data_IF_889005060131
#
_entry.id   IF_889005060131
#
_cell.length_a   1.000
_cell.length_b   1.000
_cell.length_c   1.000
_cell.angle_alpha   90.00
_cell.angle_beta   90.00
_cell.angle_gamma   90.00
#
_symmetry.space_group_name_H-M   'P 1'
#
loop_
_entity.id
_entity.type
_entity.pdbx_description
1 polymer ?
#
# COMPACT_ATOMS: atom_id res chain seq x y z
N UNK A 1 7.82 -8.12 10.82
CA UNK A 1 8.59 -6.85 11.66
C UNK A 1 9.70 -6.85 10.95
N UNK A 2 11.17 -7.86 10.37
CA UNK A 2 12.09 -7.29 9.84
C UNK A 2 11.73 -6.96 8.11
N UNK A 3 10.98 -7.06 7.56
CA UNK A 3 10.53 -6.63 6.22
C UNK A 3 9.66 -5.38 5.85
N UNK A 4 8.84 -5.20 7.10
CA UNK A 4 7.90 -3.79 7.53
C UNK A 4 9.28 -2.64 7.66
N UNK A 5 10.14 -2.83 8.74
CA UNK A 5 11.03 -2.04 8.58
C UNK A 5 12.12 -1.82 7.51
N UNK A 6 12.63 -3.32 6.95
CA UNK A 6 13.28 -2.80 5.86
C UNK A 6 12.31 -1.59 4.50
N UNK A 7 11.38 -2.34 4.36
CA UNK A 7 10.64 -1.38 3.34
C UNK A 7 9.70 -0.05 3.71
N UNK A 8 9.61 0.56 4.66
CA UNK A 8 9.56 1.29 5.12
C UNK A 8 10.68 2.30 4.88
N UNK A 9 12.25 1.86 5.19
CA UNK A 9 13.23 2.68 4.62
C UNK A 9 12.96 3.13 3.03
N UNK A 10 12.80 2.11 1.99
CA UNK A 10 14.14 1.72 1.14
C UNK A 10 12.72 1.81 -0.25
N UNK A 11 11.10 1.46 0.45
CA UNK A 11 10.12 1.58 -0.44
C UNK A 11 8.91 1.70 0.12
N UNK A 12 8.08 3.17 -0.07
CA UNK A 12 7.08 3.46 0.65
C UNK A 12 5.80 2.58 0.27
N UNK A 13 5.89 2.41 -0.99
CA UNK A 13 4.53 2.26 -1.82
C UNK A 13 4.74 0.52 -1.33
N UNK A 14 6.03 -0.17 -1.75
CA UNK A 14 6.15 -1.76 -1.60
C UNK A 14 5.72 -1.57 -0.03
N UNK A 15 6.27 -0.82 1.26
CA UNK A 15 5.75 -0.73 2.30
C UNK A 15 4.08 -0.91 2.26
N UNK A 16 3.41 -0.11 1.80
CA UNK A 16 2.04 0.19 2.01
C UNK A 16 1.25 -1.17 1.60
N UNK A 17 1.51 -2.00 0.72
CA UNK A 17 1.24 -2.79 -0.31
C UNK A 17 1.44 -4.36 0.76
N UNK A 18 2.88 -3.77 2.02
CA UNK A 18 2.58 -4.74 2.49
C UNK A 18 2.09 -5.10 3.88
N UNK A 19 1.48 -3.61 4.47
CA UNK A 19 0.58 -3.19 5.48
C UNK A 19 -0.44 -4.00 5.21
N UNK A 20 -1.05 -3.91 3.95
CA UNK A 20 -2.11 -4.23 3.59
C UNK A 20 -2.07 -6.01 3.37
N UNK A 21 -0.91 -6.35 3.15
CA UNK A 21 -1.11 -8.27 3.08
C UNK A 21 -1.34 -8.34 4.68
N UNK A 22 -0.36 -7.57 5.39
CA UNK A 22 -0.45 -8.60 7.04
C UNK A 22 -1.98 -8.32 7.55
N UNK A 23 -2.59 -6.66 6.90
CA UNK A 23 -4.14 -6.36 7.23
C UNK A 23 -4.79 -7.63 6.83
N UNK A 24 -4.79 -8.40 5.90
CA UNK A 24 -5.48 -9.44 5.17
C UNK A 24 -4.95 -10.79 6.24
N UNK A 25 -3.61 -11.08 6.17
CA UNK A 25 -3.36 -12.44 6.92
C UNK A 25 -3.88 -11.88 8.75
N UNK A 26 -3.89 -11.13 9.12
CA UNK A 26 -4.35 -11.12 10.81
C UNK A 26 -5.98 -11.07 10.49
N UNK A 27 -6.64 -10.96 9.53
CA UNK A 27 -8.30 -11.27 9.17
C UNK A 27 -8.41 -12.65 9.05
N UNK A 28 -7.97 -12.91 7.96
CA UNK A 28 -7.37 -14.86 7.94
C UNK A 28 -7.57 -15.53 9.35
N UNK A 29 -6.77 -14.96 10.12
CA UNK A 29 -6.78 -15.39 11.90
C UNK A 29 -7.81 -14.61 13.00
N UNK A 30 -8.65 -14.09 12.30
CA UNK A 30 -9.80 -13.55 13.33
C UNK A 30 -8.94 -12.61 13.99
N UNK A 31 -7.82 -11.86 13.55
CA UNK A 31 -7.18 -10.89 14.65
C UNK A 31 -6.76 -11.74 15.85
N UNK A 32 -6.41 -13.19 16.11
CA UNK A 32 -6.47 -13.83 17.26
C UNK A 32 -5.28 -14.29 17.00
N UNK A 33 -3.87 -13.98 18.24
CA UNK A 33 -2.34 -13.64 18.49
C UNK A 33 -2.29 -15.10 18.17
N UNK A 34 -2.97 -16.17 19.43
CA UNK A 34 -2.69 -17.74 19.28
C UNK A 34 -2.70 -18.38 18.44
N UNK A 35 -3.91 -18.57 17.55
CA UNK A 35 -4.49 -18.91 16.45
C UNK A 35 -2.99 -18.61 15.18
N UNK A 36 -2.63 -16.95 15.04
CA UNK A 36 -1.53 -17.13 14.21
C UNK A 36 -0.42 -17.59 14.47
N UNK A 37 0.21 -18.19 15.97
CA UNK A 37 1.34 -18.26 16.17
C UNK A 37 1.29 -19.50 16.07
N UNK A 38 0.20 -20.76 16.21
CA UNK A 38 0.20 -21.84 15.95
C UNK A 38 0.19 -22.42 14.81
N UNK A 39 -0.88 -21.41 13.76
CA UNK A 39 -1.16 -21.81 12.30
C UNK A 39 0.26 -21.23 11.57
N UNK A 40 0.49 -20.15 11.36
CA UNK A 40 1.65 -19.44 10.52
C UNK A 40 2.66 -18.82 11.21
N UNK A 41 3.24 -18.49 12.85
CA UNK A 41 4.10 -18.21 12.99
C UNK A 41 5.15 -19.70 13.05
N UNK A 42 4.71 -20.93 13.71
CA UNK A 42 5.00 -21.89 13.81
C UNK A 42 6.13 -22.65 12.70
N UNK A 43 5.46 -22.10 11.03
CA UNK A 43 6.58 -22.59 10.27
C UNK A 43 7.89 -21.45 10.09
N UNK A 44 8.11 -20.64 10.77
CA UNK A 44 9.28 -20.16 11.07
C UNK A 44 10.08 -20.44 11.67
N UNK A 45 11.52 -20.70 10.97
CA UNK A 45 12.76 -21.31 11.55
C UNK A 45 13.63 -20.28 12.09
N UNK A 46 13.22 -20.31 13.35
CA UNK A 46 13.49 -18.44 13.79
C UNK A 46 14.24 -19.15 15.33
N UNK A 47 15.22 -18.19 15.78
CA UNK A 47 15.15 -18.48 17.32
C UNK A 47 14.16 -18.40 18.50
N UNK A 48 14.04 -18.88 20.06
CA UNK A 48 13.29 -18.45 20.32
C UNK A 48 12.85 -16.97 20.82
N UNK A 49 14.05 -16.52 20.84
CA UNK A 49 13.76 -14.69 21.43
C UNK A 49 13.37 -13.74 20.36
N UNK A 50 13.94 -14.60 18.64
CA UNK A 50 13.02 -14.05 17.59
C UNK A 50 11.43 -14.44 17.44
N UNK A 51 11.02 -15.42 17.96
CA UNK A 51 10.06 -16.07 17.75
C UNK A 51 9.16 -14.77 18.60
N UNK A 52 9.48 -15.05 20.26
CA UNK A 52 9.08 -13.90 21.05
C UNK A 52 8.54 -12.56 20.47
N UNK A 53 9.28 -12.33 19.71
CA UNK A 53 9.46 -10.78 19.31
C UNK A 53 8.44 -11.14 18.57
N UNK A 54 8.25 -11.97 17.31
CA UNK A 54 7.11 -11.82 16.38
C UNK A 54 5.48 -12.22 16.81
N UNK A 55 5.95 -13.19 17.93
CA UNK A 55 4.43 -13.31 18.30
C UNK A 55 4.12 -11.57 18.78
N UNK A 56 4.79 -11.04 19.79
CA UNK A 56 4.34 -9.88 20.66
C UNK A 56 3.82 -8.78 19.17
N UNK A 57 4.93 -8.58 18.18
CA UNK A 57 4.24 -7.73 17.36
C UNK A 57 2.99 -7.89 16.35
N UNK A 58 2.93 -8.82 16.08
CA UNK A 58 1.60 -9.62 15.76
C UNK A 58 0.10 -9.18 16.22
N UNK A 59 0.53 -9.83 17.83
CA UNK A 59 -0.35 -9.69 19.05
C UNK A 59 -0.95 -8.06 18.70
N UNK A 60 0.47 -7.29 18.12
CA UNK A 60 0.14 -5.48 19.05
C UNK A 60 -0.84 -5.33 17.37
N UNK A 61 -0.12 -5.82 16.31
CA UNK A 61 -1.09 -5.43 15.28
C UNK A 61 -2.44 -5.76 15.51
N UNK A 62 -2.75 -7.30 15.93
CA UNK A 62 -4.46 -7.66 16.20
C UNK A 62 -5.09 -6.76 16.65
N UNK A 63 -4.39 -6.26 17.81
CA UNK A 63 -4.98 -5.42 19.18
C UNK A 63 -5.36 -4.01 18.48
N UNK A 64 -4.28 -3.30 17.47
CA UNK A 64 -4.71 -2.22 17.03
C UNK A 64 -5.86 -2.38 16.06
N UNK A 65 -6.13 -3.63 15.25
CA UNK A 65 -6.99 -4.14 13.80
C UNK A 65 -8.43 -4.05 14.87
N UNK A 66 -8.40 -4.50 15.88
CA UNK A 66 -9.85 -4.33 16.91
C UNK A 66 -10.16 -3.60 17.54
N UNK A 67 -9.00 -2.01 18.11
CA UNK A 67 -9.47 -1.29 18.53
C UNK A 67 -9.50 0.07 17.83
N UNK A 68 -9.15 -0.11 16.33
CA UNK A 68 -9.53 0.41 14.96
C UNK A 68 -10.86 0.38 14.39
N UNK A 69 -11.51 -1.31 14.95
CA UNK A 69 -12.78 -1.40 14.29
C UNK A 69 -12.24 -1.96 12.92
N UNK A 70 -11.38 -2.09 12.05
CA UNK A 70 -10.84 -2.64 10.92
C UNK A 70 -10.39 -4.20 11.21
N UNK A 71 -11.47 -5.07 11.78
CA UNK A 71 -11.64 -6.14 11.85
C UNK A 71 -12.00 -6.87 10.65
N UNK A 72 -12.83 -6.59 10.10
CA UNK A 72 -13.39 -7.13 8.82
C UNK A 72 -12.66 -6.62 7.95
N UNK A 73 -13.13 -5.27 7.72
CA UNK A 73 -12.75 -3.88 6.09
C UNK A 73 -12.00 -3.00 7.42
N UNK A 74 -11.27 -2.47 6.03
CA UNK A 74 -11.00 -0.89 5.91
C UNK A 74 -9.49 -1.12 6.24
N UNK A 75 -9.03 -0.19 6.47
CA UNK A 75 -7.25 -0.28 6.43
C UNK A 75 -6.84 0.44 8.17
N UNK A 76 -5.85 0.09 8.55
CA UNK A 76 -5.32 0.75 9.96
C UNK A 76 -5.02 2.11 9.66
N UNK A 77 -5.37 2.99 10.67
CA UNK A 77 -4.65 4.53 10.36
C UNK A 77 -3.43 4.64 9.77
N UNK A 78 -2.26 3.45 10.36
CA UNK A 78 -0.97 3.42 9.77
C UNK A 78 -0.81 3.47 8.37
N UNK A 79 -1.35 2.62 7.92
CA UNK A 79 -1.44 2.59 6.13
C UNK A 79 -2.70 3.97 5.35
N UNK A 80 -3.36 4.11 5.94
CA UNK A 80 -4.32 5.31 5.73
C UNK A 80 -3.21 6.82 5.67
N UNK A 81 -2.38 6.78 7.05
CA UNK A 81 -1.45 8.06 6.75
C UNK A 81 -0.16 7.78 6.00
N UNK A 82 0.27 6.92 5.47
CA UNK A 82 0.95 6.41 4.59
C UNK A 82 0.61 7.08 2.96
N UNK A 83 -0.72 6.15 2.98
CA UNK A 83 -1.27 6.66 1.30
C UNK A 83 -1.49 8.36 1.29
N UNK A 84 -2.13 8.87 2.70
CA UNK A 84 -2.17 10.56 2.76
C UNK A 84 -0.77 10.99 2.38
N UNK A 85 0.23 10.55 3.09
CA UNK A 85 1.24 11.77 2.71
C UNK A 85 2.01 11.08 1.36
N UNK A 86 2.20 10.11 0.85
CA UNK A 86 2.26 10.14 -0.43
C UNK A 86 1.02 10.78 -1.54
N UNK A 87 -0.26 11.05 -1.52
CA UNK A 87 -1.00 12.06 -1.55
C UNK A 87 -0.88 13.44 -1.63
N UNK A 88 -0.28 13.51 -0.88
CA UNK A 88 0.39 15.38 -0.62
C UNK A 88 1.25 15.73 -0.53
N UNK A 89 2.85 14.78 -0.83
CA UNK A 89 3.89 14.84 -1.63
C UNK A 89 3.39 14.64 -3.37
N UNK A 90 2.99 14.41 -4.11
CA UNK A 90 2.05 13.96 -5.04
C UNK A 90 1.91 15.07 -5.37
N UNK A 91 0.93 15.55 -4.78
CA UNK A 91 0.23 17.47 -5.28
C UNK A 91 1.10 18.36 -5.55
N UNK A 92 2.39 18.33 -4.23
CA UNK A 92 3.16 18.92 -4.60
C UNK A 92 4.29 19.00 -5.44
N UNK A 93 4.38 18.19 -5.84
CA UNK A 93 5.69 18.04 -6.74
C UNK A 93 4.81 18.19 -7.98
N UNK A 94 3.33 17.70 -8.42
CA UNK A 94 2.42 18.55 -9.71
C UNK A 94 2.21 20.21 -9.56
N UNK A 95 2.47 20.69 -8.36
CA UNK A 95 1.95 22.31 -7.94
C UNK A 95 3.62 22.84 -8.60
N UNK A 96 4.41 22.35 -7.94
CA UNK A 96 6.23 22.65 -7.97
C UNK A 96 6.69 23.12 -9.54
N UNK A 97 5.89 22.60 -10.31
CA UNK A 97 6.80 22.70 -11.84
C UNK A 97 8.23 22.21 -12.03
N UNK A 98 8.72 21.93 -10.81
CA UNK A 98 10.28 21.39 -10.59
C UNK A 98 10.53 19.98 -11.28
N UNK A 99 9.48 18.89 -11.32
CA UNK A 99 9.83 17.72 -11.01
C UNK A 99 8.90 17.56 -12.53
N UNK A 100 8.79 17.55 -13.98
CA UNK A 100 8.99 17.65 -15.07
C UNK A 100 8.45 16.38 -15.85
N UNK A 101 9.65 15.25 -15.33
CA UNK A 101 10.02 13.54 -15.25
C UNK A 101 8.48 12.89 -14.51
N UNK A 102 8.64 13.54 -13.35
CA UNK A 102 7.76 12.95 -12.29
C UNK A 102 6.19 13.02 -12.94
N UNK A 103 5.92 14.48 -13.50
CA UNK A 103 4.88 15.03 -14.01
C UNK A 103 4.64 14.12 -15.97
N UNK A 104 5.34 13.84 -16.28
CA UNK A 104 5.18 12.84 -18.07
C UNK A 104 4.48 11.31 -17.40
N UNK A 105 5.59 10.74 -16.13
CA UNK A 105 4.84 9.82 -15.75
C UNK A 105 3.45 9.65 -14.96
N UNK A 106 3.34 10.69 -14.34
CA UNK A 106 1.84 11.00 -13.77
C UNK A 106 1.11 10.78 -15.02
N UNK A 107 0.93 11.75 -15.69
CA UNK A 107 0.58 11.91 -17.52
C UNK A 107 0.24 10.79 -18.29
N UNK A 108 1.12 9.02 -18.33
CA UNK A 108 1.43 8.16 -18.69
C UNK A 108 0.32 6.96 -17.49
N UNK A 109 -0.18 7.44 -16.56
CA UNK A 109 -0.66 6.56 -15.75
C UNK A 109 -2.19 7.08 -15.76
N UNK A 110 -2.63 8.47 -16.04
CA UNK A 110 -3.56 9.17 -15.84
C UNK A 110 -4.98 8.17 -16.64
N UNK A 111 -4.71 7.90 -17.69
CA UNK A 111 -5.37 7.17 -18.86
C UNK A 111 -6.06 6.21 -18.03
N UNK A 112 -4.62 5.00 -17.44
CA UNK A 112 -5.32 4.06 -16.19
C UNK A 112 -5.81 4.06 -15.47
N UNK A 113 -5.79 5.00 -14.18
CA UNK A 113 -6.45 5.39 -13.62
C UNK A 113 -7.78 5.60 -13.87
N UNK A 114 -8.34 6.43 -14.90
CA UNK A 114 -9.62 6.63 -15.75
C UNK A 114 -10.58 5.39 -15.97
N UNK A 115 -9.59 4.50 -16.64
CA UNK A 115 -10.11 3.10 -17.16
C UNK A 115 -10.47 2.17 -16.10
N UNK A 116 -9.45 2.04 -14.61
CA UNK A 116 -9.70 1.35 -13.40
C UNK A 116 -10.78 1.88 -13.11
N UNK A 117 -11.18 3.00 -12.85
CA UNK A 117 -12.15 3.91 -12.20
C UNK A 117 -13.65 3.42 -12.56
N UNK A 118 -13.34 3.98 -14.49
CA UNK A 118 -14.78 3.31 -14.84
C UNK A 118 -15.48 1.90 -14.59
N UNK A 119 -14.68 0.89 -14.46
CA UNK A 119 -14.58 -0.61 -13.94
C UNK A 119 -15.33 -0.78 -12.93
N UNK A 120 -14.92 0.20 -11.71
CA UNK A 120 -15.36 0.27 -10.26
C UNK A 120 -16.53 0.73 -10.29
N UNK A 121 -17.29 1.65 -10.75
CA UNK A 121 -18.14 2.58 -10.90
C UNK A 121 -19.10 1.05 -11.28
N UNK A 122 -19.38 0.29 -11.41
CA UNK A 122 -20.28 -0.57 -11.27
C UNK A 122 -20.41 -1.49 -10.28
N UNK A 123 -19.37 -1.22 -9.29
CA UNK A 123 -19.35 -1.18 -7.52
C UNK A 123 -19.49 -0.73 -6.34
N UNK A 124 -20.21 0.22 -6.19
CA UNK A 124 -20.37 1.67 -5.46
C UNK A 124 -19.52 1.39 -4.44
N UNK A 125 -18.55 2.09 -4.09
CA UNK A 125 -17.36 1.85 -3.00
C UNK A 125 -18.08 3.56 -2.14
N UNK A 126 -17.66 2.91 -0.84
CA UNK A 126 -18.02 4.20 0.41
C UNK A 126 -17.12 5.30 -0.09
N UNK A 127 -15.53 5.22 -0.81
CA UNK A 127 -14.78 6.17 -0.80
C UNK A 127 -14.65 6.74 -2.28
N UNK A 128 -16.07 6.97 -2.93
CA UNK A 128 -16.25 7.67 -4.02
C UNK A 128 -16.44 9.38 -3.65
N UNK A 129 -16.24 9.76 -2.19
CA UNK A 129 -16.36 11.24 -1.87
C UNK A 129 -14.86 11.70 -1.63
N UNK A 130 -13.88 10.88 -1.79
CA UNK A 130 -12.58 11.66 -1.82
C UNK A 130 -11.99 12.54 -2.98
N UNK A 131 -12.01 13.39 -2.88
CA UNK A 131 -11.46 14.15 -4.08
C UNK A 131 -9.79 14.26 -4.39
N UNK A 132 -9.51 14.07 -5.77
CA UNK A 132 -8.33 14.20 -6.15
C UNK A 132 -7.48 13.43 -5.87
N UNK A 133 -5.98 13.79 -5.52
CA UNK A 133 -5.01 12.51 -5.70
C UNK A 133 -4.65 11.92 -4.69
N UNK A 134 -5.55 11.62 -3.25
CA UNK A 134 -5.85 10.49 -2.87
C UNK A 134 -6.93 9.03 -3.29
N UNK A 135 -7.75 9.75 -4.13
CA UNK A 135 -8.75 8.58 -4.53
C UNK A 135 -7.60 8.07 -5.88
N UNK A 136 -7.33 9.06 -6.55
CA UNK A 136 -6.09 8.51 -7.75
C UNK A 136 -5.15 7.49 -7.27
N UNK A 137 -4.44 7.94 -6.07
CA UNK A 137 -3.07 6.93 -5.67
C UNK A 137 -4.16 5.51 -4.96
N UNK A 138 -5.39 5.58 -4.55
CA UNK A 138 -6.25 4.50 -3.80
C UNK A 138 -6.62 3.41 -5.11
N UNK A 139 -6.97 4.29 -6.19
CA UNK A 139 -7.02 3.27 -7.33
C UNK A 139 -5.88 2.47 -7.44
N UNK A 140 -4.85 3.10 -7.75
CA UNK A 140 -3.54 2.84 -8.49
C UNK A 140 -3.67 1.44 -7.22
N UNK A 141 -3.52 1.94 -6.23
CA UNK A 141 -2.53 0.84 -5.05
C UNK A 141 -3.54 -0.46 -4.87
N UNK A 142 -5.07 -0.04 -5.06
CA UNK A 142 -6.03 -0.81 -5.54
C UNK A 142 -5.77 -1.98 -6.29
N UNK A 143 -5.13 -1.70 -7.41
CA UNK A 143 -5.14 -2.07 -8.44
C UNK A 143 -3.72 -2.93 -8.63
N UNK A 144 -2.61 -2.27 -7.84
CA UNK A 144 -1.88 -3.14 -7.69
C UNK A 144 -1.66 -4.39 -6.65
N UNK A 145 -2.45 -4.30 -5.87
CA UNK A 145 -2.62 -5.07 -4.46
C UNK A 145 -3.98 -6.32 -5.19
N UNK A 146 -4.96 -6.27 -6.27
CA UNK A 146 -5.50 -6.80 -6.79
C UNK A 146 -4.83 -7.82 -7.71
N UNK A 147 -3.48 -7.20 -8.43
CA UNK A 147 -2.58 -8.39 -9.21
C UNK A 147 -1.73 -9.08 -8.11
N UNK A 148 -1.41 -8.29 -7.16
CA UNK A 148 -0.53 -9.20 -6.34
C UNK A 148 -1.11 -10.37 -5.99
N UNK A 149 -2.65 -10.38 -5.70
CA UNK A 149 -3.23 -11.56 -5.06
C UNK A 149 -3.42 -12.23 -6.14
N UNK A 150 -3.88 -11.73 -7.18
CA UNK A 150 -4.15 -12.85 -8.34
C UNK A 150 -2.56 -13.95 -9.01
N UNK A 151 -1.52 -13.29 -8.95
CA UNK A 151 -0.48 -13.44 -8.37
C UNK A 151 -0.60 -14.79 -7.83
N UNK A 152 -0.45 -14.50 -6.47
CA UNK A 152 -0.52 -15.19 -5.46
C UNK A 152 -1.33 -17.03 -5.61
N UNK A 153 -2.49 -16.52 -6.45
CA UNK A 153 -3.25 -17.40 -6.83
C UNK A 153 -2.90 -17.95 -7.91
N UNK A 154 -1.85 -18.00 -8.80
CA UNK A 154 -0.89 -18.38 -9.74
C UNK A 154 -2.11 -18.04 -11.14
N UNK A 155 -3.23 -17.14 -11.05
CA UNK A 155 -4.11 -16.76 -12.28
C UNK A 155 -3.20 -15.98 -13.11
N UNK A 156 -3.39 -15.96 -14.36
CA UNK A 156 -2.64 -15.52 -15.67
C UNK A 156 -2.98 -14.06 -15.76
N UNK A 157 -2.23 -13.15 -16.06
CA UNK A 157 -2.52 -11.42 -16.13
C UNK A 157 -2.28 -12.11 -18.03
N UNK A 158 -3.71 -10.50 -18.28
CA UNK A 158 -3.26 -10.32 -19.73
C UNK A 158 -2.42 -9.46 -20.03
N UNK A 159 -1.74 -9.07 -21.14
CA UNK A 159 -0.23 -8.30 -21.35
C UNK A 159 -0.99 -7.36 -20.92
N UNK A 160 -2.19 -6.42 -21.49
CA UNK A 160 -2.37 -5.30 -21.11
C UNK A 160 -2.05 -4.63 -19.72
N UNK A 161 -2.51 -5.92 -19.34
CA UNK A 161 -2.69 -5.60 -16.98
C UNK A 161 -1.67 -5.32 -16.94
N UNK A 162 -0.42 -6.45 -17.53
CA UNK A 162 1.01 -6.37 -16.76
C UNK A 162 1.43 -5.26 -17.26
N UNK A 163 1.07 -4.64 -18.21
CA UNK A 163 1.86 -3.30 -19.29
C UNK A 163 1.40 -2.28 -17.95
N UNK A 164 0.28 -1.83 -17.94
CA UNK A 164 -0.32 -1.26 -16.96
C UNK A 164 -0.19 -1.22 -15.81
N UNK A 165 -0.01 -2.30 -14.90
CA UNK A 165 0.59 -2.83 -13.59
C UNK A 165 1.69 -1.90 -13.98
N UNK A 166 3.29 -2.22 -15.11
CA UNK A 166 4.13 -1.97 -14.62
C UNK A 166 4.46 -0.42 -14.91
N UNK A 167 3.48 0.21 -15.39
CA UNK A 167 3.51 1.62 -15.87
C UNK A 167 3.23 2.39 -14.53
N UNK A 168 2.07 1.58 -13.50
CA UNK A 168 2.02 2.48 -11.96
C UNK A 168 2.59 2.13 -11.40
N UNK A 169 3.45 1.14 -11.42
CA UNK A 169 4.68 0.89 -10.30
C UNK A 169 5.68 1.32 -10.29
N UNK A 170 6.15 1.87 -11.70
CA UNK A 170 7.40 3.12 -11.91
C UNK A 170 6.67 4.12 -11.32
N UNK A 171 5.47 4.77 -11.54
CA UNK A 171 5.35 6.10 -11.24
C UNK A 171 5.47 6.07 -9.60
N UNK A 172 4.44 5.30 -9.13
CA UNK A 172 3.97 4.78 -7.52
C UNK A 172 6.25 5.24 -6.68
N UNK A 173 7.00 4.02 -7.80
CA UNK A 173 8.64 4.02 -6.94
C UNK A 173 8.88 5.52 -7.33
N UNK A 174 9.04 5.91 -8.37
CA UNK A 174 9.44 7.31 -8.23
C UNK A 174 8.90 8.19 -6.86
N UNK A 175 7.22 7.92 -7.08
CA UNK A 175 6.90 8.95 -5.83
C UNK A 175 7.54 8.27 -4.62
N UNK A 176 7.80 6.96 -4.26
CA UNK A 176 8.14 7.36 -3.01
C UNK A 176 9.91 6.90 -2.76
N UNK A 177 10.60 7.54 -4.16
CA UNK A 177 11.97 7.41 -4.01
C UNK A 177 11.95 9.16 -3.52
N UNK A 178 11.09 10.12 -3.96
CA UNK A 178 11.30 11.50 -3.56
C UNK A 178 10.86 11.76 -2.14
N UNK A 179 9.79 10.80 -1.82
CA UNK A 179 9.39 10.88 -0.41
C UNK A 179 10.07 10.49 0.32
N UNK A 180 11.24 9.38 0.40
CA UNK A 180 12.64 9.09 1.17
C UNK A 180 14.06 10.02 0.75
N UNK A 181 14.10 10.61 -0.40
CA UNK A 181 14.83 12.15 -0.36
C UNK A 181 14.56 12.91 0.16
N UNK A 182 13.12 13.34 0.76
CA UNK A 182 12.59 14.29 2.05
C UNK A 182 12.63 15.29 1.04
N UNK A 183 12.08 15.27 -0.36
CA UNK A 183 11.84 16.17 -1.41
C UNK A 183 10.63 17.19 -0.73
N UNK A 184 9.47 16.59 -0.55
CA UNK A 184 8.69 17.68 0.70
C UNK A 184 9.59 19.01 1.45
N UNK A 185 9.99 18.30 2.42
CA UNK A 185 10.74 19.58 2.84
C UNK A 185 11.50 20.75 2.13
N UNK A 186 12.22 20.19 1.13
CA UNK A 186 12.61 21.02 0.22
C UNK A 186 11.74 22.01 -0.50
N UNK A 187 10.43 21.15 -0.91
CA UNK A 187 9.53 22.21 -1.87
C UNK A 187 8.74 22.88 -0.63
N UNK A 188 8.76 23.02 0.70
CA UNK A 188 7.94 23.87 1.97
C UNK A 188 8.85 24.52 2.06
N UNK A 189 10.51 24.80 2.05
CA UNK A 189 11.24 25.79 2.27
C UNK A 189 11.58 26.83 1.01
N UNK A 190 10.83 26.82 -0.16
CA UNK A 190 11.08 27.32 -1.14
C UNK A 190 10.08 28.16 -1.37
#
# INVERSE_FOLDING_TARGET
MLIAEKLRRTNRAEYLLYLWQLEDLLRAYDCNPERLDEAYLSHFQVSPEERAKMRQWYADLCQMMLSEGVREKGHLRMSLNVMQTLAELHDKLLASGKFPYYREMYYKVLPLIVELRSKEAHQPQPDEQRPGSLAELTTCFNALYGVMLLRLQHKPLSQGTAEAVKTISTWLGQLSDYYLQGVEQQLDND
#
